data_IF_120653358929
#
_entry.id   IF_120653358929
#
_cell.length_a   1.000
_cell.length_b   1.000
_cell.length_c   1.000
_cell.angle_alpha   90.00
_cell.angle_beta   90.00
_cell.angle_gamma   90.00
#
_symmetry.space_group_name_H-M   'P 1'
#
loop_
_entity.id
_entity.type
_entity.pdbx_description
1 polymer ?
#
# COMPACT_ATOMS: atom_id res chain seq x y z
N UNK A 1 -17.45 -0.60 65.93
CA UNK A 1 -16.99 0.35 64.64
C UNK A 1 -16.31 -0.46 63.67
N UNK A 2 -17.51 -0.65 62.84
CA UNK A 2 -17.20 -1.60 61.56
C UNK A 2 -17.29 -1.00 59.95
N UNK A 3 -16.00 -0.50 59.63
CA UNK A 3 -15.69 0.16 58.81
C UNK A 3 -16.16 -0.42 57.76
N UNK A 4 -17.22 0.85 57.39
CA UNK A 4 -17.37 0.15 55.89
C UNK A 4 -16.81 0.70 54.65
N UNK A 5 -16.01 0.05 53.84
CA UNK A 5 -15.20 0.03 53.00
C UNK A 5 -16.56 0.39 51.72
N UNK A 6 -15.71 1.85 51.39
CA UNK A 6 -16.35 2.55 50.53
C UNK A 6 -16.78 1.50 49.12
N UNK A 7 -17.45 1.75 47.73
CA UNK A 7 -17.64 0.46 46.88
C UNK A 7 -16.14 1.51 45.95
N UNK A 8 -15.50 0.38 45.72
CA UNK A 8 -14.06 1.02 44.48
C UNK A 8 -15.00 1.63 43.26
N UNK A 9 -14.64 2.49 42.84
CA UNK A 9 -15.34 2.64 41.33
C UNK A 9 -14.54 1.63 40.53
N UNK A 10 -15.68 1.40 39.38
CA UNK A 10 -15.19 0.49 38.72
C UNK A 10 -13.86 0.67 37.83
N UNK A 11 -13.08 0.24 37.34
CA UNK A 11 -11.78 -0.17 36.62
C UNK A 11 -12.09 0.87 35.41
N UNK A 12 -11.46 2.47 35.32
CA UNK A 12 -11.89 2.97 34.04
C UNK A 12 -11.27 1.95 32.49
N UNK A 13 -11.71 1.16 31.92
CA UNK A 13 -11.79 0.32 31.28
C UNK A 13 -10.50 1.34 30.10
N UNK A 14 -9.79 1.11 29.99
CA UNK A 14 -8.83 2.12 28.65
C UNK A 14 -9.10 1.66 27.57
N UNK A 15 -9.92 2.68 26.66
CA UNK A 15 -10.69 2.60 25.29
C UNK A 15 -10.31 1.73 24.79
N UNK A 16 -10.65 0.29 24.39
CA UNK A 16 -10.12 -0.60 23.68
C UNK A 16 -10.10 0.07 22.26
N UNK A 17 -9.20 0.31 21.32
CA UNK A 17 -9.24 1.07 19.88
C UNK A 17 -10.69 0.27 19.11
N UNK A 18 -11.33 0.96 18.31
CA UNK A 18 -12.31 0.19 17.79
C UNK A 18 -11.98 -0.88 16.67
N UNK A 19 -12.31 -1.96 17.04
CA UNK A 19 -11.72 -3.78 16.29
C UNK A 19 -12.16 -2.83 14.56
N UNK A 20 -13.21 -2.61 14.26
CA UNK A 20 -13.55 -1.87 12.91
C UNK A 20 -12.24 -1.62 12.38
N UNK A 21 -12.11 -0.28 13.16
CA UNK A 21 -10.67 0.59 12.36
C UNK A 21 -9.57 -0.03 12.25
N UNK A 22 -9.39 -1.39 13.12
CA UNK A 22 -8.15 -1.56 13.09
C UNK A 22 -8.13 -2.72 11.84
N UNK A 23 -9.49 -3.33 11.65
CA UNK A 23 -9.44 -4.37 10.32
C UNK A 23 -9.49 -3.62 9.28
N UNK A 24 -10.04 -2.72 9.18
CA UNK A 24 -10.48 -1.92 7.85
C UNK A 24 -8.86 -1.60 7.32
N UNK A 25 -8.12 -0.80 8.56
CA UNK A 25 -6.21 -0.55 7.86
C UNK A 25 -5.42 -2.04 7.70
N UNK A 26 -5.92 -3.22 8.54
CA UNK A 26 -5.14 -4.10 8.42
C UNK A 26 -5.51 -4.69 6.79
N UNK A 27 -6.51 -4.53 6.49
CA UNK A 27 -7.20 -4.86 4.66
C UNK A 27 -6.11 -3.72 4.01
N UNK A 28 -6.69 -2.49 4.16
CA UNK A 28 -5.84 -1.30 3.32
C UNK A 28 -4.37 -2.06 3.14
N UNK A 29 -3.93 -2.05 4.39
CA UNK A 29 -1.91 -2.61 3.88
C UNK A 29 -1.93 -3.74 3.23
N UNK A 30 -2.93 -4.20 3.36
CA UNK A 30 -2.73 -5.78 2.36
C UNK A 30 -2.77 -5.49 1.04
N UNK A 31 -3.98 -4.62 0.85
CA UNK A 31 -4.05 -4.37 -0.77
C UNK A 31 -2.98 -3.69 -1.04
N UNK A 32 -2.40 -2.40 -0.20
CA UNK A 32 -1.25 -1.68 -0.85
C UNK A 32 -0.10 -2.91 -0.74
N UNK A 33 0.35 -3.49 0.07
CA UNK A 33 1.54 -4.38 -0.05
C UNK A 33 0.93 -4.89 -1.11
N UNK A 34 0.69 -6.17 -1.49
CA UNK A 34 -0.05 -6.89 -3.19
C UNK A 34 0.22 -5.63 -4.50
N UNK A 35 -0.29 -4.16 -4.17
CA UNK A 35 0.44 -3.45 -5.68
C UNK A 35 1.62 -3.37 -5.55
N UNK A 36 2.04 -2.96 -4.83
CA UNK A 36 3.59 -2.66 -4.73
C UNK A 36 4.50 -4.08 -4.72
N UNK A 37 3.83 -4.96 -4.67
CA UNK A 37 4.80 -6.34 -5.47
C UNK A 37 3.96 -6.42 -6.84
N UNK A 38 2.99 -5.97 -7.43
CA UNK A 38 2.21 -6.02 -9.05
C UNK A 38 3.76 -5.48 -9.48
N UNK A 39 3.85 -4.13 -8.92
CA UNK A 39 4.67 -2.95 -9.79
C UNK A 39 6.12 -3.61 -10.46
N UNK A 40 6.55 -4.49 -9.77
CA UNK A 40 7.62 -5.41 -10.17
C UNK A 40 7.60 -6.35 -11.82
N UNK A 41 6.51 -6.91 -11.75
CA UNK A 41 6.08 -7.60 -12.86
C UNK A 41 5.37 -7.03 -13.60
N UNK A 42 5.44 -5.71 -13.95
CA UNK A 42 5.29 -4.82 -14.94
C UNK A 42 6.58 -4.37 -15.80
N UNK A 43 7.92 -4.68 -15.26
CA UNK A 43 9.43 -4.62 -15.76
C UNK A 43 8.94 -6.08 -16.55
N UNK A 44 9.06 -5.90 -17.91
CA UNK A 44 8.77 -6.65 -19.13
C UNK A 44 10.39 -7.09 -19.26
N UNK A 45 11.00 -8.38 -19.41
CA UNK A 45 11.95 -8.82 -20.42
C UNK A 45 12.09 -8.79 -21.33
N UNK A 46 13.68 -8.06 -22.29
CA UNK A 46 13.22 -7.97 -23.58
C UNK A 46 13.04 -8.74 -24.35
N UNK A 47 11.84 -8.93 -25.11
CA UNK A 47 11.70 -9.86 -26.47
C UNK A 47 12.96 -10.21 -27.25
N UNK A 48 13.98 -11.04 -27.46
CA UNK A 48 15.19 -10.89 -27.96
C UNK A 48 14.93 -11.59 -28.99
N UNK A 49 14.56 -11.35 -30.30
CA UNK A 49 14.47 -12.43 -31.62
C UNK A 49 15.76 -12.88 -32.09
N UNK A 50 16.18 -14.00 -31.89
CA UNK A 50 17.68 -14.95 -32.50
C UNK A 50 18.71 -15.45 -31.91
N UNK A 51 19.47 -16.14 -32.29
CA UNK A 51 20.66 -16.57 -31.78
C UNK A 51 21.49 -15.70 -31.48
N UNK A 52 21.62 -15.85 -29.95
CA UNK A 52 22.46 -14.96 -28.71
C UNK A 52 23.70 -14.59 -28.66
N UNK A 53 24.19 -13.67 -29.03
CA UNK A 53 25.49 -13.43 -28.34
C UNK A 53 24.82 -12.53 -27.31
N UNK A 54 25.92 -12.42 -26.24
CA UNK A 54 26.08 -11.59 -24.63
C UNK A 54 25.54 -10.40 -24.33
N UNK A 55 26.14 -9.83 -25.84
CA UNK A 55 26.23 -8.51 -26.14
C UNK A 55 25.04 -7.89 -26.31
N UNK A 56 24.37 -8.44 -26.96
CA UNK A 56 22.53 -8.13 -27.19
C UNK A 56 21.73 -8.06 -26.00
N UNK A 57 21.95 -9.05 -25.32
CA UNK A 57 21.36 -9.20 -24.04
C UNK A 57 21.33 -7.90 -22.83
N UNK A 58 22.73 -7.26 -23.11
CA UNK A 58 23.48 -6.46 -22.27
C UNK A 58 22.74 -4.83 -22.76
N UNK A 59 22.40 -5.13 -24.10
CA UNK A 59 21.54 -3.88 -24.87
C UNK A 59 20.60 -3.44 -24.77
N UNK A 60 19.79 -5.21 -24.73
CA UNK A 60 18.15 -4.93 -24.66
C UNK A 60 17.75 -4.46 -23.03
N UNK A 61 19.04 -5.05 -22.13
CA UNK A 61 18.37 -4.72 -20.78
C UNK A 61 18.57 -2.96 -19.94
N UNK A 62 19.69 -2.25 -21.47
CA UNK A 62 20.28 -0.75 -20.83
C UNK A 62 18.48 0.01 -21.61
N UNK A 63 17.94 -0.92 -23.14
CA UNK A 63 16.87 0.22 -23.48
C UNK A 63 15.73 -0.09 -22.51
N UNK A 64 15.32 -0.94 -21.54
CA UNK A 64 14.37 -0.70 -20.59
C UNK A 64 14.97 -0.21 -19.35
N UNK A 65 15.75 1.31 -19.39
CA UNK A 65 15.53 2.01 -18.30
C UNK A 65 14.46 3.34 -18.44
N UNK A 66 13.75 3.31 -19.03
CA UNK A 66 12.55 4.03 -18.95
C UNK A 66 11.45 3.57 -17.95
N UNK A 67 11.56 1.93 -18.25
CA UNK A 67 10.79 0.64 -17.40
C UNK A 67 11.07 0.92 -15.78
N UNK A 68 12.33 0.46 -15.90
CA UNK A 68 12.42 1.54 -14.20
C UNK A 68 12.94 2.34 -13.28
N UNK A 69 12.72 3.49 -14.14
CA UNK A 69 12.76 4.36 -13.70
C UNK A 69 10.62 4.81 -13.43
N UNK A 70 9.78 4.49 -14.32
CA UNK A 70 8.65 4.44 -13.79
C UNK A 70 8.26 2.97 -12.61
N UNK A 71 8.84 1.95 -12.64
CA UNK A 71 8.53 1.35 -11.29
C UNK A 71 9.07 1.94 -9.93
N UNK A 72 10.56 2.34 -9.95
CA UNK A 72 11.18 3.14 -9.03
C UNK A 72 9.94 4.16 -8.25
N UNK A 73 9.32 5.47 -9.19
CA UNK A 73 8.83 6.31 -8.68
C UNK A 73 7.79 5.94 -8.85
N UNK A 74 7.03 4.86 -9.30
CA UNK A 74 5.32 3.96 -8.58
C UNK A 74 5.96 3.85 -7.15
N UNK A 75 7.12 3.03 -6.69
CA UNK A 75 7.08 2.43 -5.97
C UNK A 75 7.52 3.15 -4.68
N UNK A 76 8.01 4.21 -5.36
CA UNK A 76 8.38 5.55 -3.95
C UNK A 76 6.87 6.13 -3.92
N UNK A 77 6.00 6.72 -4.77
CA UNK A 77 4.62 7.04 -4.67
C UNK A 77 3.61 6.21 -3.45
N UNK A 78 3.64 5.00 -4.12
CA UNK A 78 3.21 3.83 -3.06
C UNK A 78 3.42 3.79 -1.64
N UNK A 79 4.28 4.11 -1.75
CA UNK A 79 5.51 3.72 -0.27
C UNK A 79 5.17 5.22 0.50
N UNK A 80 5.00 6.36 -0.46
CA UNK A 80 4.67 7.47 0.26
C UNK A 80 2.78 7.87 0.78
N UNK A 81 2.11 7.14 -0.15
CA UNK A 81 0.63 6.90 0.21
C UNK A 81 0.34 5.84 1.20
N UNK A 82 1.23 4.94 1.23
CA UNK A 82 1.39 4.24 2.42
C UNK A 82 1.21 4.48 3.76
N UNK A 83 2.66 5.14 3.99
CA UNK A 83 3.20 6.13 5.16
C UNK A 83 2.14 6.72 5.21
N UNK A 84 1.42 7.58 4.53
CA UNK A 84 0.48 8.80 4.78
C UNK A 84 -0.93 7.95 5.54
N UNK A 85 -1.13 7.16 4.69
CA UNK A 85 -2.42 6.38 5.21
C UNK A 85 -2.36 5.71 6.55
N UNK A 86 -1.28 4.88 7.02
CA UNK A 86 -0.85 4.90 8.39
C UNK A 86 -0.89 5.52 9.46
N UNK A 87 -0.20 7.14 8.96
CA UNK A 87 -0.35 7.77 9.68
C UNK A 87 -2.27 8.67 10.05
N UNK A 88 -2.63 8.83 8.70
CA UNK A 88 -4.27 9.18 9.19
C UNK A 88 -5.01 7.99 9.85
N UNK A 89 -4.62 7.05 9.84
CA UNK A 89 -5.33 6.15 10.57
C UNK A 89 -5.03 5.62 12.27
N UNK A 90 -3.85 6.45 12.33
CA UNK A 90 -3.81 6.27 13.85
C UNK A 90 -4.36 7.60 14.48
N UNK A 91 -4.69 8.88 13.31
CA UNK A 91 -5.45 9.72 14.22
C UNK A 91 -6.57 9.49 14.42
N UNK A 92 -7.56 8.37 13.35
CA UNK A 92 -9.02 8.42 13.91
C UNK A 92 -9.17 7.37 14.92
N UNK A 93 -10.43 7.71 15.52
CA UNK A 93 -10.58 7.25 16.93
C UNK A 93 -11.80 6.59 16.29
N UNK A 94 -12.71 6.58 15.51
CA UNK A 94 -13.74 5.77 14.95
C UNK A 94 -13.84 5.55 13.39
N UNK A 95 -14.44 4.42 13.08
CA UNK A 95 -14.85 4.34 11.69
C UNK A 95 -16.10 4.77 11.16
N UNK A 96 -16.33 6.02 10.59
CA UNK A 96 -17.38 5.98 9.88
C UNK A 96 -17.65 4.90 8.95
N UNK A 97 -19.44 5.10 7.73
CA UNK A 97 -19.17 4.59 6.19
C UNK A 97 -18.60 5.35 5.37
N UNK A 98 -18.58 6.80 5.55
CA UNK A 98 -18.05 7.39 4.61
C UNK A 98 -16.19 7.16 4.32
N UNK A 99 -15.79 6.79 5.61
CA UNK A 99 -14.44 6.27 5.43
C UNK A 99 -14.14 5.37 4.81
N UNK A 100 -15.31 4.54 4.93
CA UNK A 100 -14.66 3.12 4.02
C UNK A 100 -14.93 3.06 2.67
N UNK A 101 -16.11 4.29 2.27
CA UNK A 101 -16.37 4.24 0.66
C UNK A 101 -15.12 4.88 0.51
N UNK A 102 -14.58 6.02 1.29
CA UNK A 102 -13.11 6.39 0.61
C UNK A 102 -12.19 6.09 0.61
N UNK A 103 -11.86 4.98 1.80
CA UNK A 103 -10.99 3.83 2.17
C UNK A 103 -10.28 2.96 0.63
N UNK A 104 -12.19 2.50 -0.11
CA UNK A 104 -12.14 1.88 -0.91
C UNK A 104 -11.82 2.56 -2.39
N UNK A 105 -12.47 3.35 -2.37
CA UNK A 105 -11.98 4.50 -3.70
C UNK A 105 -10.37 4.60 -3.81
N UNK A 106 -9.56 5.19 -2.90
CA UNK A 106 -8.54 5.10 -2.54
C UNK A 106 -7.57 3.62 -2.71
N UNK A 107 -8.53 2.51 -2.15
CA UNK A 107 -7.54 1.52 -2.85
C UNK A 107 -7.53 0.91 -4.07
N UNK A 108 -8.63 1.71 -4.47
CA UNK A 108 -9.05 1.18 -6.13
C UNK A 108 -7.87 2.14 -6.77
N UNK A 109 -7.80 3.35 -6.67
CA UNK A 109 -6.79 3.92 -7.30
C UNK A 109 -4.94 3.89 -7.14
N UNK A 110 -4.78 3.00 -5.53
CA UNK A 110 -3.83 2.28 -5.67
C UNK A 110 -3.70 1.00 -6.58
N UNK A 111 -4.61 0.38 -6.40
CA UNK A 111 -4.67 -0.90 -7.15
C UNK A 111 -4.61 -0.55 -8.90
N UNK A 112 -5.10 0.30 -9.54
CA UNK A 112 -4.44 0.97 -10.99
C UNK A 112 -3.11 0.98 -11.04
N UNK A 113 -2.51 1.56 -9.99
CA UNK A 113 -0.93 2.18 -10.66
C UNK A 113 0.00 1.93 -11.08
N UNK A 114 -0.23 -0.03 -11.43
CA UNK A 114 0.91 -0.72 -11.77
C UNK A 114 0.45 -0.56 -13.40
N UNK A 115 -0.68 -0.62 -13.45
CA UNK A 115 -1.18 -0.59 -15.23
C UNK A 115 -0.72 1.15 -15.78
N UNK A 116 -1.23 2.48 -14.76
CA UNK A 116 -0.25 3.49 -15.09
C UNK A 116 1.13 3.15 -15.28
N UNK A 117 1.83 2.70 -14.65
CA UNK A 117 3.21 2.57 -14.58
C UNK A 117 3.62 2.28 -15.84
N UNK A 118 3.11 0.95 -15.79
CA UNK A 118 3.59 0.27 -17.53
C UNK A 118 3.55 0.95 -18.33
N UNK A 119 1.62 2.06 -18.30
CA UNK A 119 1.76 2.99 -19.85
C UNK A 119 2.57 4.03 -19.89
N UNK A 120 3.35 4.16 -18.88
CA UNK A 120 4.29 5.49 -18.93
C UNK A 120 5.76 4.88 -19.26
N UNK A 121 6.06 3.59 -19.01
CA UNK A 121 7.21 2.87 -19.33
C UNK A 121 7.51 2.99 -21.01
N UNK A 122 6.33 2.88 -21.73
CA UNK A 122 5.80 2.08 -22.78
C UNK A 122 5.66 3.00 -23.75
N UNK A 123 4.81 4.22 -23.85
CA UNK A 123 4.69 5.27 -24.08
C UNK A 123 5.18 6.53 -23.67
#
# INVERSE_FOLDING_TARGET
>A
MTDRAAPQPPPVRAAEPDTTTVRLETFSDGVIAIAITLLVIEIHVPELDGDYAAADLWRGLRDLWPSYLGYLLSFVIIGILWANHHNVFRMIGRTDHWLIVINTLFLLCVGFLPFTTALLAEY
#
